data_IF_701348380781
#
_entry.id   IF_701348380781
#
_cell.length_a   1.000
_cell.length_b   1.000
_cell.length_c   1.000
_cell.angle_alpha   90.00
_cell.angle_beta   90.00
_cell.angle_gamma   90.00
#
_symmetry.space_group_name_H-M   'P 1'
#
loop_
_entity.id
_entity.type
_entity.pdbx_description
1 polymer ?
#
# COMPACT_ATOMS: atom_id res chain seq x y z
N UNK A 1 -37.07 54.36 -17.02
CA UNK A 1 -36.44 53.92 -17.91
C UNK A 1 -35.24 54.33 -17.30
N UNK A 2 -34.45 53.33 -16.74
CA UNK A 2 -33.31 52.86 -16.64
C UNK A 2 -32.45 51.51 -17.35
N UNK A 3 -31.74 51.18 -18.39
CA UNK A 3 -31.42 49.97 -19.20
C UNK A 3 -30.39 49.84 -18.04
N UNK A 4 -30.23 48.63 -17.37
CA UNK A 4 -28.86 47.95 -17.26
C UNK A 4 -28.01 46.84 -17.88
N UNK A 5 -27.60 47.60 -18.12
CA UNK A 5 -26.13 46.49 -19.06
C UNK A 5 -25.95 45.87 -18.17
N UNK A 6 -26.05 44.29 -18.26
CA UNK A 6 -25.05 43.23 -17.78
C UNK A 6 -23.77 43.57 -18.46
N UNK A 7 -22.52 43.69 -18.38
CA UNK A 7 -21.64 43.42 -18.55
C UNK A 7 -21.15 41.99 -18.23
N UNK A 8 -21.19 40.73 -19.06
CA UNK A 8 -20.63 39.86 -19.01
C UNK A 8 -19.47 39.99 -19.23
N UNK A 9 -18.78 39.87 -18.04
CA UNK A 9 -17.21 39.19 -17.89
C UNK A 9 -16.80 38.47 -18.64
N UNK A 10 -17.12 38.06 -19.70
CA UNK A 10 -16.15 37.14 -20.47
C UNK A 10 -14.77 37.13 -20.03
N UNK A 11 -14.29 36.42 -18.69
CA UNK A 11 -13.01 36.44 -18.49
C UNK A 11 -12.15 35.48 -19.60
N UNK A 12 -11.62 36.16 -20.70
CA UNK A 12 -11.15 35.55 -21.13
C UNK A 12 -9.93 35.12 -20.86
N UNK A 13 -9.59 33.71 -19.80
CA UNK A 13 -8.75 32.66 -19.45
C UNK A 13 -7.83 32.47 -20.83
N UNK A 14 -7.04 33.74 -20.87
CA UNK A 14 -6.08 33.41 -21.71
C UNK A 14 -5.34 32.57 -20.91
N UNK A 15 -5.32 31.17 -21.10
CA UNK A 15 -4.56 30.18 -20.63
C UNK A 15 -3.20 30.08 -21.42
N UNK A 16 -2.04 30.73 -20.48
CA UNK A 16 -0.54 30.34 -20.92
C UNK A 16 -0.38 28.95 -21.79
N UNK A 17 -0.08 28.63 -22.16
CA UNK A 17 0.00 27.38 -23.15
C UNK A 17 0.88 26.46 -23.10
N UNK A 18 0.43 25.94 -21.70
CA UNK A 18 0.62 24.42 -21.10
C UNK A 18 -0.75 23.81 -21.93
N UNK A 19 -0.20 22.78 -23.18
CA UNK A 19 -1.19 21.88 -23.32
C UNK A 19 -1.13 20.98 -22.53
N UNK A 20 -2.64 21.40 -22.09
CA UNK A 20 -3.25 19.91 -21.01
C UNK A 20 -3.98 18.69 -22.22
N UNK A 21 -3.11 17.49 -22.27
CA UNK A 21 -4.33 16.57 -22.93
C UNK A 21 -5.03 16.12 -22.45
N UNK A 22 -6.43 16.02 -22.86
CA UNK A 22 -7.60 15.53 -21.89
C UNK A 22 -7.56 14.12 -22.63
N UNK A 23 -8.28 13.45 -21.92
CA UNK A 23 -8.81 12.10 -22.13
C UNK A 23 -10.00 12.30 -23.23
N UNK A 24 -11.07 12.74 -23.51
CA UNK A 24 -11.88 12.90 -24.28
C UNK A 24 -11.14 13.31 -25.33
N UNK A 25 -9.99 13.68 -25.90
CA UNK A 25 -9.45 13.37 -27.26
C UNK A 25 -9.33 12.00 -27.53
N UNK A 26 -9.22 10.98 -26.70
CA UNK A 26 -8.62 9.81 -27.14
C UNK A 26 -10.00 9.39 -28.61
N UNK A 27 -10.63 9.33 -28.27
CA UNK A 27 -12.11 8.78 -29.11
C UNK A 27 -11.46 8.88 -30.26
N UNK A 28 -10.79 9.95 -30.61
CA UNK A 28 -11.00 10.23 -32.19
C UNK A 28 -9.80 9.71 -32.88
N UNK A 29 -9.64 9.16 -33.85
CA UNK A 29 -8.94 8.72 -34.50
C UNK A 29 -7.76 9.34 -35.29
N UNK A 30 -8.02 10.43 -35.78
CA UNK A 30 -7.41 11.72 -36.10
C UNK A 30 -6.28 11.93 -35.01
N UNK A 31 -6.45 11.78 -34.01
CA UNK A 31 -5.63 12.57 -32.93
C UNK A 31 -3.97 11.40 -33.19
N UNK A 32 -4.19 10.37 -33.26
CA UNK A 32 -3.02 9.16 -33.55
C UNK A 32 -2.51 9.25 -34.82
N UNK A 33 -3.22 10.05 -36.24
CA UNK A 33 -2.18 9.56 -37.12
C UNK A 33 -0.91 10.82 -37.37
N UNK A 34 -0.15 10.27 -37.72
CA UNK A 34 1.56 11.09 -37.42
C UNK A 34 2.07 11.31 -36.40
N UNK A 35 1.57 11.08 -35.01
CA UNK A 35 1.85 11.50 -33.90
C UNK A 35 2.89 10.62 -32.94
N UNK A 36 3.67 10.96 -31.87
CA UNK A 36 4.48 9.81 -31.23
C UNK A 36 3.56 10.48 -29.74
N UNK A 37 3.51 9.38 -28.99
CA UNK A 37 3.23 9.65 -27.45
C UNK A 37 2.26 8.64 -26.55
N UNK A 38 1.75 8.84 -25.52
CA UNK A 38 1.42 8.11 -24.66
C UNK A 38 -0.43 7.91 -24.53
N UNK A 39 -0.83 6.80 -24.64
CA UNK A 39 -1.94 6.57 -23.98
C UNK A 39 -2.15 5.62 -23.05
N UNK A 40 -3.43 5.65 -22.03
CA UNK A 40 -3.32 4.83 -20.77
C UNK A 40 -4.19 5.08 -19.78
N UNK A 41 -4.62 4.62 -19.16
CA UNK A 41 -5.72 4.43 -17.88
C UNK A 41 -4.73 4.65 -16.68
N UNK A 42 -5.47 6.28 -16.33
CA UNK A 42 -4.80 6.94 -14.63
C UNK A 42 -5.89 5.88 -13.78
N UNK A 43 -5.24 5.57 -12.76
CA UNK A 43 -5.98 5.06 -11.84
C UNK A 43 -5.56 5.96 -10.15
N UNK A 44 -6.46 6.55 -9.03
CA UNK A 44 -6.20 7.23 -8.22
C UNK A 44 -7.11 6.36 -7.42
N UNK A 45 -7.28 6.63 -5.42
CA UNK A 45 -8.40 6.34 -4.97
C UNK A 45 -9.16 7.81 -4.67
N UNK A 46 -10.51 6.56 -4.61
CA UNK A 46 -11.60 8.02 -4.82
C UNK A 46 -11.51 8.86 -3.62
N UNK A 47 -11.05 8.65 -2.70
CA UNK A 47 -10.98 9.49 -1.25
C UNK A 47 -9.70 10.41 -1.67
N UNK A 48 -9.34 10.31 -2.49
CA UNK A 48 -7.88 11.80 -2.72
C UNK A 48 -8.73 12.55 -3.06
N UNK A 49 -9.64 13.41 -1.94
CA UNK A 49 -9.23 14.41 -1.83
C UNK A 49 -10.16 15.32 -2.85
N UNK A 50 -11.80 15.46 -2.65
CA UNK A 50 -12.71 16.15 -3.19
C UNK A 50 -13.04 15.95 -4.82
N UNK A 51 -13.88 15.96 -4.76
CA UNK A 51 -14.59 15.76 -5.80
C UNK A 51 -14.47 17.48 -6.59
N UNK A 52 -14.30 17.45 -7.88
CA UNK A 52 -14.32 18.81 -8.56
C UNK A 52 -13.17 19.25 -9.23
N UNK A 53 -12.08 18.81 -9.00
CA UNK A 53 -10.93 19.43 -9.40
C UNK A 53 -9.96 18.43 -10.02
N UNK A 54 -9.39 18.99 -11.16
CA UNK A 54 -8.87 17.69 -12.03
C UNK A 54 -7.42 17.15 -11.60
N UNK A 55 -7.25 16.50 -11.66
CA UNK A 55 -5.92 16.05 -10.97
C UNK A 55 -4.84 16.12 -12.40
N UNK A 56 -3.82 15.91 -11.72
CA UNK A 56 -2.55 16.25 -12.76
C UNK A 56 -1.43 15.64 -12.17
N UNK A 57 -0.62 15.38 -13.47
CA UNK A 57 0.98 14.35 -13.42
C UNK A 57 1.55 15.30 -14.24
N UNK A 58 2.96 15.56 -14.06
CA UNK A 58 3.67 15.79 -14.47
C UNK A 58 4.66 14.47 -15.36
N UNK A 59 4.52 14.39 -16.43
CA UNK A 59 5.26 13.50 -17.15
C UNK A 59 6.33 14.04 -18.01
N UNK A 60 7.37 13.78 -18.49
CA UNK A 60 8.32 14.24 -19.41
C UNK A 60 8.36 15.67 -19.22
N UNK A 61 8.30 16.18 -18.42
CA UNK A 61 7.92 18.02 -18.25
C UNK A 61 6.50 18.54 -18.70
N UNK A 62 5.45 17.48 -19.17
CA UNK A 62 4.87 17.96 -19.23
C UNK A 62 3.35 17.52 -18.51
N UNK A 63 2.63 18.33 -18.05
CA UNK A 63 1.29 18.67 -17.25
C UNK A 63 0.23 17.81 -18.09
N UNK A 64 -0.09 16.89 -17.39
CA UNK A 64 -1.23 16.40 -17.80
C UNK A 64 -2.91 15.30 -17.19
N UNK A 65 -3.82 16.41 -17.59
CA UNK A 65 -4.78 16.10 -16.81
C UNK A 65 -5.14 14.56 -17.04
N UNK A 66 -5.18 14.00 -15.49
CA UNK A 66 -5.58 12.46 -15.74
C UNK A 66 -7.06 12.09 -15.15
N UNK A 67 -7.42 13.20 -14.40
CA UNK A 67 -9.16 12.87 -14.19
C UNK A 67 -9.72 14.55 -14.45
N UNK A 68 -11.04 14.26 -14.88
CA UNK A 68 -12.12 15.39 -15.37
C UNK A 68 -12.15 15.60 -13.88
N UNK A 69 -12.53 17.32 -13.86
CA UNK A 69 -13.30 18.00 -12.98
C UNK A 69 -14.63 16.85 -12.56
N UNK A 70 -14.90 16.83 -11.58
CA UNK A 70 -16.25 16.80 -11.21
C UNK A 70 -16.71 15.27 -11.65
N UNK A 71 -15.73 14.33 -12.02
CA UNK A 71 -15.67 12.86 -12.12
C UNK A 71 -15.29 11.79 -10.76
N UNK A 72 -15.68 11.11 -10.35
CA UNK A 72 -16.12 10.25 -9.66
C UNK A 72 -15.25 9.11 -9.92
N UNK A 73 -15.09 8.74 -11.18
CA UNK A 73 -14.48 7.86 -11.54
C UNK A 73 -12.81 7.62 -11.25
N UNK A 74 -12.80 6.58 -10.65
CA UNK A 74 -11.53 5.93 -10.34
C UNK A 74 -10.61 5.92 -11.25
N UNK A 75 -10.96 5.21 -12.13
CA UNK A 75 -10.00 5.21 -13.66
C UNK A 75 -10.27 5.55 -14.76
N UNK A 76 -9.06 6.55 -15.47
CA UNK A 76 -9.77 7.83 -16.39
C UNK A 76 -8.58 7.47 -17.31
N UNK A 77 -9.17 7.05 -19.00
CA UNK A 77 -7.98 6.95 -19.87
C UNK A 77 -7.81 8.62 -20.25
N UNK A 78 -6.39 8.80 -20.47
CA UNK A 78 -5.58 9.65 -21.08
C UNK A 78 -4.64 9.59 -22.03
N UNK A 79 -4.51 10.75 -23.32
CA UNK A 79 -3.97 10.61 -23.93
C UNK A 79 -3.16 11.95 -24.07
N UNK A 80 -1.98 11.43 -24.05
CA UNK A 80 -1.07 12.45 -24.57
C UNK A 80 0.59 12.27 -25.42
N UNK A 81 -0.07 13.03 -26.54
CA UNK A 81 1.25 13.58 -27.78
C UNK A 81 2.46 14.11 -26.59
N UNK A 82 4.29 13.09 -27.04
CA UNK A 82 4.59 13.44 -26.41
C UNK A 82 6.17 12.68 -27.47
N UNK A 83 6.78 13.94 -27.45
CA UNK A 83 8.29 13.22 -28.24
C UNK A 83 9.35 12.02 -27.74
N UNK A 84 9.51 11.57 -28.71
CA UNK A 84 10.09 10.58 -28.46
C UNK A 84 11.47 10.36 -27.39
N UNK A 85 11.49 9.12 -26.75
CA UNK A 85 12.40 9.38 -25.80
C UNK A 85 11.97 8.88 -24.49
N UNK A 86 13.06 8.78 -23.16
CA UNK A 86 12.52 8.92 -21.49
C UNK A 86 11.36 10.36 -21.49
N UNK A 87 10.01 9.43 -20.88
CA UNK A 87 9.15 10.70 -20.01
C UNK A 87 9.98 10.03 -18.81
N UNK A 88 9.97 10.90 -17.89
CA UNK A 88 9.61 10.63 -15.96
C UNK A 88 8.80 11.33 -16.00
N UNK A 89 8.19 10.79 -14.75
CA UNK A 89 6.79 11.12 -13.56
C UNK A 89 7.62 11.67 -12.69
N UNK A 90 7.57 12.63 -12.49
CA UNK A 90 8.17 13.77 -11.26
C UNK A 90 7.39 14.09 -10.39
N UNK A 91 6.02 14.39 -10.36
CA UNK A 91 4.93 14.71 -9.65
C UNK A 91 3.79 14.64 -9.98
N UNK A 92 2.96 14.66 -8.81
CA UNK A 92 1.37 13.94 -9.22
C UNK A 92 1.04 15.15 -8.62
N UNK A 93 -0.27 15.77 -8.96
CA UNK A 93 -0.87 17.35 -8.04
C UNK A 93 -2.50 16.91 -8.09
N UNK A 94 -2.37 16.85 -6.62
CA UNK A 94 -4.59 16.68 -6.13
C UNK A 94 -4.65 18.04 -5.24
N UNK A 95 -5.51 18.15 -5.29
CA UNK A 95 -6.67 19.21 -4.39
C UNK A 95 -7.88 18.02 -3.16
N UNK A 96 -7.08 18.91 -2.03
CA UNK A 96 -8.06 18.70 -1.06
C UNK A 96 -8.73 19.87 -0.66
N UNK A 97 -10.26 20.23 -0.72
CA UNK A 97 -11.04 20.64 -0.44
C UNK A 97 -10.36 22.00 -1.21
N UNK A 98 -10.07 23.26 -0.47
CA UNK A 98 -8.91 24.05 -0.86
C UNK A 98 -7.55 24.31 -0.90
N UNK A 99 -7.14 23.38 -0.80
CA UNK A 99 -5.31 23.03 -0.70
C UNK A 99 -4.95 22.24 -1.74
N UNK A 100 -4.36 23.20 -2.54
CA UNK A 100 -3.30 22.62 -3.65
C UNK A 100 -2.35 21.48 -2.90
N UNK A 101 -2.27 19.90 -3.53
CA UNK A 101 -1.09 19.26 -2.66
C UNK A 101 -0.25 18.62 -3.89
N UNK A 102 1.05 18.65 -3.57
CA UNK A 102 1.84 17.91 -4.61
C UNK A 102 2.28 16.48 -3.67
N UNK A 103 2.45 15.89 -4.54
CA UNK A 103 3.70 14.45 -4.38
C UNK A 103 4.48 14.43 -5.44
N UNK A 104 6.02 14.62 -4.94
CA UNK A 104 7.19 14.48 -5.52
C UNK A 104 7.49 13.04 -5.65
N UNK A 105 7.91 13.00 -6.54
CA UNK A 105 8.52 11.21 -6.88
C UNK A 105 9.93 11.33 -6.92
N UNK A 106 10.80 10.22 -5.89
CA UNK A 106 11.63 10.60 -6.00
C UNK A 106 12.14 9.69 -7.04
N UNK A 107 13.10 10.43 -8.17
CA UNK A 107 13.43 10.14 -9.51
C UNK A 107 14.43 9.96 -9.58
N UNK A 108 15.74 10.21 -8.50
CA UNK A 108 16.82 10.08 -8.28
C UNK A 108 17.67 9.13 -8.41
N UNK A 109 16.83 7.76 -7.82
CA UNK A 109 17.51 6.66 -7.51
C UNK A 109 18.19 6.97 -6.66
N UNK A 110 18.76 7.35 -5.46
CA UNK A 110 19.96 7.85 -4.48
C UNK A 110 19.42 6.63 -3.34
N UNK A 111 17.88 6.37 -3.57
CA UNK A 111 17.24 5.45 -2.40
C UNK A 111 17.58 4.09 -2.79
N UNK A 112 17.30 3.30 -1.91
CA UNK A 112 17.64 1.39 -2.33
C UNK A 112 16.58 1.28 -3.01
N UNK A 113 15.31 1.76 -2.92
CA UNK A 113 14.18 1.28 -3.37
C UNK A 113 13.54 1.05 -5.12
N UNK A 114 13.35 0.27 -5.34
CA UNK A 114 13.30 0.21 -6.83
C UNK A 114 11.72 0.48 -7.24
N UNK A 115 11.29 1.74 -7.91
CA UNK A 115 10.02 1.55 -8.04
C UNK A 115 9.93 2.18 -10.08
N UNK A 116 8.78 1.93 -10.76
CA UNK A 116 9.57 2.29 -12.16
C UNK A 116 8.87 3.65 -11.74
N UNK A 117 9.57 4.21 -12.59
CA UNK A 117 9.05 6.23 -12.72
C UNK A 117 9.27 6.18 -14.09
N UNK A 118 9.62 5.66 -15.03
CA UNK A 118 9.58 6.33 -16.45
C UNK A 118 9.16 5.23 -17.56
N UNK A 119 8.75 5.99 -18.67
CA UNK A 119 8.38 5.10 -19.80
C UNK A 119 9.04 5.91 -20.99
N UNK A 120 9.06 4.81 -21.85
CA UNK A 120 10.06 5.33 -23.05
C UNK A 120 9.09 5.55 -23.85
N UNK A 121 9.16 6.86 -24.77
CA UNK A 121 8.08 7.14 -25.86
C UNK A 121 8.37 6.70 -26.53
N UNK A 122 8.14 5.78 -27.95
CA UNK A 122 8.16 5.38 -29.04
C UNK A 122 8.14 6.13 -30.58
N UNK A 123 9.74 5.97 -30.99
CA UNK A 123 10.30 6.75 -32.45
C UNK A 123 8.89 7.04 -33.20
N UNK A 124 7.83 6.21 -33.54
CA UNK A 124 6.52 6.14 -34.28
C UNK A 124 5.42 5.83 -33.37
N UNK A 125 4.62 6.93 -33.44
CA UNK A 125 3.38 6.05 -32.76
C UNK A 125 3.05 6.53 -31.32
N UNK A 126 2.04 5.42 -30.79
CA UNK A 126 1.54 5.46 -29.35
C UNK A 126 2.02 4.31 -28.75
N UNK A 127 2.35 4.02 -27.24
CA UNK A 127 2.40 3.07 -26.61
C UNK A 127 1.17 3.27 -25.40
N UNK A 128 0.80 1.97 -25.00
CA UNK A 128 0.16 2.23 -24.57
C UNK A 128 0.27 1.64 -22.27
N UNK A 129 0.45 2.29 -21.78
CA UNK A 129 0.06 2.21 -19.77
C UNK A 129 -0.93 2.27 -19.15
N UNK A 130 -0.91 1.71 -17.96
CA UNK A 130 -1.44 2.00 -16.82
C UNK A 130 -0.35 2.79 -15.93
N UNK A 131 -1.07 4.33 -15.45
CA UNK A 131 -0.57 4.47 -14.26
C UNK A 131 -1.24 4.88 -12.95
N UNK A 132 -1.08 3.78 -11.68
CA UNK A 132 -1.42 3.97 -10.62
C UNK A 132 -0.48 4.57 -9.45
N UNK A 133 -1.74 5.16 -8.75
CA UNK A 133 -1.90 5.88 -7.61
C UNK A 133 -2.31 4.82 -6.34
N UNK A 134 -2.95 4.07 -6.82
CA UNK A 134 -3.60 2.88 -5.98
C UNK A 134 -2.64 2.31 -4.69
N UNK A 135 -2.79 2.13 -3.48
CA UNK A 135 -2.20 1.11 -2.89
C UNK A 135 -1.90 0.40 -3.02
N UNK A 136 -0.15 -0.35 -3.00
CA UNK A 136 -0.22 -1.67 -2.93
C UNK A 136 0.46 -2.27 -4.60
N UNK A 137 -0.18 -1.22 -5.80
CA UNK A 137 0.00 -1.40 -7.13
C UNK A 137 1.36 -0.01 -7.26
N UNK A 138 1.40 -1.27 -8.96
CA UNK A 138 2.94 -0.08 -9.17
C UNK A 138 2.44 0.72 -9.84
N UNK A 139 3.26 2.10 -9.68
CA UNK A 139 3.07 3.11 -10.41
C UNK A 139 2.95 2.89 -11.97
N UNK A 140 3.99 2.33 -12.57
CA UNK A 140 3.69 1.61 -14.31
C UNK A 140 3.24 0.15 -14.49
N UNK A 141 2.46 -0.27 -14.66
CA UNK A 141 1.73 -1.41 -15.29
C UNK A 141 1.63 -1.69 -16.58
N UNK A 142 1.53 -2.61 -16.95
CA UNK A 142 0.57 -3.81 -18.10
C UNK A 142 -0.64 -4.16 -18.18
N UNK A 143 -1.59 -3.79 -17.00
CA UNK A 143 -2.75 -4.36 -17.16
C UNK A 143 -3.57 -4.57 -18.00
N UNK A 144 -3.71 -5.40 -19.10
CA UNK A 144 -4.22 -5.32 -20.40
C UNK A 144 -6.01 -5.57 -20.13
N UNK A 145 -6.10 -6.30 -19.07
CA UNK A 145 -7.65 -6.12 -18.53
C UNK A 145 -8.45 -5.14 -18.39
N UNK A 146 -7.13 -4.13 -17.67
CA UNK A 146 -7.88 -2.57 -17.33
C UNK A 146 -7.81 -2.03 -18.56
N UNK A 147 -6.99 -2.11 -19.48
CA UNK A 147 -6.53 -1.00 -20.34
C UNK A 147 -8.25 -1.53 -21.29
N UNK A 148 -7.93 -2.73 -21.96
CA UNK A 148 -9.08 -2.93 -22.32
C UNK A 148 -10.56 -2.74 -22.10
N UNK A 149 -10.77 -2.96 -20.88
CA UNK A 149 -12.21 -1.96 -19.74
C UNK A 149 -12.35 -1.07 -20.10
N UNK A 150 -10.96 -0.11 -20.06
CA UNK A 150 -11.69 1.30 -19.61
C UNK A 150 -11.22 2.03 -21.44
N UNK A 151 -10.71 1.39 -21.99
CA UNK A 151 -10.47 1.98 -23.48
C UNK A 151 -12.32 1.80 -24.34
N UNK A 152 -12.66 0.30 -23.45
CA UNK A 152 -13.52 0.71 -24.38
C UNK A 152 -14.99 1.59 -23.52
N UNK A 153 -14.74 1.75 -22.67
CA UNK A 153 -15.81 2.74 -21.69
C UNK A 153 -15.65 3.97 -22.67
N UNK A 154 -14.43 4.34 -22.50
CA UNK A 154 -14.02 5.61 -23.57
C UNK A 154 -14.19 5.85 -24.95
N UNK A 155 -14.86 4.77 -25.44
CA UNK A 155 -15.33 4.64 -27.27
C UNK A 155 -14.14 5.25 -27.66
N UNK A 156 -12.78 4.70 -27.45
CA UNK A 156 -11.74 4.72 -28.01
C UNK A 156 -11.85 4.63 -29.90
N UNK A 157 -11.87 5.38 -30.74
CA UNK A 157 -11.64 5.02 -31.82
C UNK A 157 -10.92 4.46 -32.72
N UNK A 158 -9.86 4.00 -32.05
CA UNK A 158 -8.32 3.20 -32.57
C UNK A 158 -8.15 1.50 -32.63
N UNK A 159 -7.90 0.78 -32.94
CA UNK A 159 -7.77 -0.97 -32.19
C UNK A 159 -6.42 -0.66 -31.48
N UNK A 160 -6.75 -0.45 -29.99
CA UNK A 160 -5.74 -0.52 -29.09
C UNK A 160 -5.07 -1.75 -29.07
N UNK A 161 -5.49 -2.78 -29.58
CA UNK A 161 -4.72 -4.04 -29.49
C UNK A 161 -3.29 -3.90 -30.13
N UNK A 162 -3.47 -3.21 -31.36
CA UNK A 162 -2.32 -2.78 -32.43
C UNK A 162 -1.34 -2.17 -31.58
N UNK A 163 -1.51 -1.46 -30.46
CA UNK A 163 -0.82 -0.47 -29.55
C UNK A 163 -0.03 -0.98 -28.20
N UNK A 164 1.56 -1.21 -28.98
CA UNK A 164 2.35 -1.79 -28.20
C UNK A 164 2.33 -1.02 -26.54
N UNK A 165 2.48 -1.98 -25.79
CA UNK A 165 2.97 -1.29 -24.48
C UNK A 165 4.01 -0.58 -24.47
N UNK A 166 4.29 0.27 -23.76
CA UNK A 166 5.10 1.01 -23.19
C UNK A 166 6.23 0.19 -22.62
N UNK A 167 7.76 0.92 -22.81
CA UNK A 167 8.69 0.52 -22.04
C UNK A 167 9.10 0.74 -20.75
N UNK A 168 8.49 0.55 -19.67
CA UNK A 168 8.74 1.05 -18.49
C UNK A 168 10.49 0.97 -17.88
N UNK A 169 10.82 2.44 -17.18
CA UNK A 169 11.65 1.76 -16.30
C UNK A 169 11.77 2.41 -15.39
N UNK A 170 12.52 1.44 -14.49
CA UNK A 170 12.82 1.55 -12.95
C UNK A 170 13.55 3.04 -12.28
N UNK A 171 13.70 3.73 -11.43
CA UNK A 171 14.49 4.66 -10.67
C UNK A 171 16.04 4.92 -11.15
N UNK A 172 16.23 3.33 -11.68
CA UNK A 172 17.86 2.94 -12.01
C UNK A 172 18.45 3.00 -13.32
N UNK A 173 16.86 3.03 -13.86
CA UNK A 173 17.05 3.09 -15.48
C UNK A 173 16.76 1.48 -16.15
N UNK A 174 16.71 0.67 -15.09
CA UNK A 174 16.48 -0.96 -15.62
C UNK A 174 15.08 -0.85 -16.01
N UNK A 175 14.96 -1.74 -17.26
CA UNK A 175 13.97 -2.13 -18.07
C UNK A 175 12.82 -2.76 -17.04
N UNK A 176 11.73 -2.48 -16.64
CA UNK A 176 10.81 -2.88 -16.19
C UNK A 176 9.99 -3.79 -16.93
N UNK A 177 9.73 -5.09 -17.16
CA UNK A 177 9.38 -6.01 -17.77
C UNK A 177 7.73 -6.40 -17.29
N UNK A 178 6.46 -7.22 -17.77
CA UNK A 178 5.58 -7.29 -17.30
C UNK A 178 5.77 -8.77 -17.06
N UNK A 179 6.61 -9.82 -17.74
CA UNK A 179 7.13 -10.65 -17.21
C UNK A 179 7.94 -10.93 -15.92
N UNK A 180 8.79 -9.80 -15.41
CA UNK A 180 9.19 -9.55 -14.22
C UNK A 180 8.58 -8.71 -12.93
N UNK A 181 7.42 -8.76 -13.29
CA UNK A 181 6.47 -8.39 -11.91
C UNK A 181 6.62 -8.66 -10.58
N UNK A 182 7.20 -10.42 -10.90
CA UNK A 182 7.54 -10.87 -9.30
C UNK A 182 8.65 -10.62 -9.08
N UNK A 183 9.86 -10.57 -9.91
CA UNK A 183 11.15 -10.23 -9.40
C UNK A 183 11.09 -8.89 -9.03
N UNK A 184 10.18 -8.19 -9.57
CA UNK A 184 9.73 -6.38 -8.98
C UNK A 184 9.51 -6.37 -7.35
N UNK A 185 8.58 -7.44 -7.47
CA UNK A 185 7.89 -7.25 -6.17
C UNK A 185 9.16 -7.98 -5.20
N UNK A 186 9.80 -9.47 -5.63
CA UNK A 186 10.54 -9.71 -4.52
C UNK A 186 11.87 -8.48 -4.32
N UNK A 187 11.92 -7.99 -5.40
CA UNK A 187 13.25 -6.95 -5.24
C UNK A 187 12.70 -5.80 -3.60
N UNK A 188 11.41 -5.21 -4.35
CA UNK A 188 10.79 -4.72 -3.18
C UNK A 188 11.24 -4.90 -2.12
N UNK A 189 10.56 -6.21 -1.78
CA UNK A 189 10.50 -6.88 -0.70
C UNK A 189 12.02 -7.13 -0.04
N UNK A 190 12.73 -7.38 -0.89
CA UNK A 190 14.57 -7.87 -0.45
C UNK A 190 14.93 -6.58 0.34
N UNK A 191 14.73 -5.15 -0.74
CA UNK A 191 14.92 -3.99 0.19
C UNK A 191 14.20 -3.25 1.24
N UNK A 192 13.25 -3.79 1.53
CA UNK A 192 12.25 -3.66 2.79
C UNK A 192 13.37 -4.76 4.01
N UNK A 193 13.06 -5.59 4.06
CA UNK A 193 13.65 -6.46 4.75
C UNK A 193 15.54 -6.39 4.99
N UNK A 194 15.89 -5.70 4.10
CA UNK A 194 17.34 -4.56 3.93
C UNK A 194 17.05 -3.79 5.30
N UNK A 195 16.14 -3.00 4.86
CA UNK A 195 15.61 -1.53 5.63
C UNK A 195 15.41 -1.76 6.91
N UNK A 196 14.46 -3.27 7.17
CA UNK A 196 13.94 -3.65 8.56
C UNK A 196 15.19 -3.75 9.99
N UNK A 197 16.23 -4.33 8.97
CA UNK A 197 17.30 -4.99 9.66
C UNK A 197 17.91 -4.11 10.57
N UNK A 198 17.60 -2.71 10.05
CA UNK A 198 18.10 -1.76 11.22
C UNK A 198 17.06 -1.27 11.99
N UNK A 199 17.03 -1.00 12.95
CA UNK A 199 16.03 0.08 13.92
C UNK A 199 16.49 1.22 14.13
N UNK A 200 15.85 2.16 13.98
CA UNK A 200 16.42 3.13 13.69
C UNK A 200 15.94 4.56 14.74
N UNK A 201 16.13 5.41 15.33
CA UNK A 201 15.23 6.51 15.78
C UNK A 201 14.20 7.19 15.44
N UNK A 202 14.67 7.35 14.58
CA UNK A 202 13.75 8.18 13.08
C UNK A 202 11.97 7.40 12.73
N UNK A 203 12.33 5.78 13.22
CA UNK A 203 11.29 5.08 12.65
C UNK A 203 10.46 4.72 13.58
N UNK A 204 10.99 5.02 14.92
CA UNK A 204 9.51 4.99 15.96
C UNK A 204 8.19 5.26 15.79
N UNK A 205 7.58 4.38 15.96
CA UNK A 205 6.14 4.96 15.06
C UNK A 205 5.51 4.60 16.81
N UNK A 206 3.98 5.59 16.99
CA UNK A 206 3.26 5.29 18.10
C UNK A 206 2.36 4.01 17.85
N UNK A 207 2.21 3.27 18.29
CA UNK A 207 1.77 1.48 18.49
C UNK A 207 0.27 1.84 19.38
N UNK A 208 -0.44 0.80 19.34
CA UNK A 208 -1.31 0.57 19.91
C UNK A 208 -1.37 -0.18 21.31
N UNK A 209 -1.69 0.32 22.28
CA UNK A 209 -1.39 0.09 23.53
C UNK A 209 -2.35 -1.38 24.34
N UNK A 210 -2.04 -2.79 24.77
CA UNK A 210 -3.30 -3.44 25.19
C UNK A 210 -4.04 -3.11 26.27
N UNK A 211 -4.60 -1.82 26.68
CA UNK A 211 -4.92 -1.87 27.95
C UNK A 211 -6.12 -1.80 28.09
N UNK A 212 -7.10 -1.66 29.05
CA UNK A 212 -8.30 -2.15 29.34
C UNK A 212 -9.67 -0.96 29.09
N UNK A 213 -8.36 0.32 28.86
CA UNK A 213 -9.15 1.37 28.45
C UNK A 213 -8.96 1.57 27.07
N UNK A 214 -8.46 0.62 26.29
CA UNK A 214 -7.89 1.38 24.72
C UNK A 214 -8.95 1.55 24.13
N UNK A 215 -10.24 2.53 23.55
CA UNK A 215 -11.18 1.95 22.59
C UNK A 215 -10.74 1.22 21.20
N UNK A 216 -9.42 1.32 21.10
CA UNK A 216 -8.60 0.72 19.97
C UNK A 216 -8.64 -1.05 19.96
N UNK A 217 -9.18 -1.42 20.51
CA UNK A 217 -9.24 -2.84 21.31
C UNK A 217 -10.75 -3.57 21.16
N UNK A 218 -10.52 -4.83 20.68
CA UNK A 218 -12.15 -5.28 21.10
C UNK A 218 -11.57 -6.73 22.44
N UNK A 219 -12.59 -6.38 23.18
CA UNK A 219 -12.66 -7.43 24.50
C UNK A 219 -13.87 -7.90 24.59
N UNK A 220 -14.10 -9.42 24.93
CA UNK A 220 -14.64 -10.54 24.94
C UNK A 220 -15.57 -9.89 26.14
N UNK A 221 -16.80 -10.22 26.00
CA UNK A 221 -18.28 -10.00 27.15
C UNK A 221 -17.50 -9.82 28.61
N UNK A 222 -16.73 -11.10 29.23
CA UNK A 222 -16.23 -10.33 30.14
C UNK A 222 -14.57 -9.54 30.17
N UNK A 223 -14.24 -8.60 29.20
CA UNK A 223 -13.01 -8.11 29.64
C UNK A 223 -11.70 -9.00 30.14
N UNK A 224 -11.96 -10.56 29.74
CA UNK A 224 -10.46 -11.31 30.18
C UNK A 224 -9.79 -11.43 28.92
N UNK A 225 -10.19 -11.13 27.73
CA UNK A 225 -9.54 -11.76 26.70
C UNK A 225 -9.58 -10.36 25.42
N UNK A 226 -8.72 -10.46 24.46
CA UNK A 226 -8.30 -9.22 23.66
C UNK A 226 -8.99 -10.40 22.15
N UNK A 227 -9.66 -10.04 21.31
CA UNK A 227 -9.53 -10.62 19.77
C UNK A 227 -8.64 -9.94 18.98
N UNK A 228 -7.69 -11.06 18.83
CA UNK A 228 -6.23 -10.77 17.75
C UNK A 228 -6.29 -11.38 16.61
N UNK A 229 -5.58 -11.17 15.48
CA UNK A 229 -5.80 -11.81 14.57
C UNK A 229 -4.13 -12.12 13.92
N UNK A 230 -4.15 -13.36 13.54
CA UNK A 230 -3.08 -13.86 12.68
C UNK A 230 -3.32 -14.34 11.23
N UNK A 231 -2.20 -14.57 10.47
CA UNK A 231 -2.23 -14.96 9.42
C UNK A 231 -2.17 -16.51 9.32
N UNK A 232 -2.69 -17.39 8.28
CA UNK A 232 -2.27 -18.40 8.66
C UNK A 232 -2.39 -19.57 7.10
N UNK A 233 -1.60 -20.32 6.42
CA UNK A 233 -1.80 -21.07 5.92
C UNK A 233 -2.35 -22.85 5.48
N UNK A 234 -2.67 -22.96 6.92
CA UNK A 234 -3.17 -24.07 7.50
C UNK A 234 -4.68 -23.37 8.28
N UNK A 235 -5.29 -23.49 7.78
CA UNK A 235 -6.60 -22.85 8.56
C UNK A 235 -7.23 -23.89 9.31
N UNK A 236 -7.71 -25.65 9.00
CA UNK A 236 -7.92 -26.56 9.43
C UNK A 236 -6.90 -26.49 11.22
N UNK A 237 -6.00 -26.11 11.33
CA UNK A 237 -5.87 -25.49 12.78
C UNK A 237 -6.24 -24.68 13.56
N UNK A 238 -7.01 -24.14 13.17
CA UNK A 238 -7.50 -22.90 13.52
C UNK A 238 -9.54 -23.05 13.56
N UNK A 239 -10.15 -23.74 14.43
CA UNK A 239 -11.30 -24.28 14.51
C UNK A 239 -12.46 -23.40 14.72
N UNK A 240 -13.53 -23.03 14.62
CA UNK A 240 -14.34 -22.05 15.19
C UNK A 240 -14.71 -22.95 16.58
N UNK A 241 -14.87 -21.83 17.62
CA UNK A 241 -15.17 -22.07 19.09
C UNK A 241 -14.01 -23.23 19.87
N UNK A 242 -13.14 -23.89 19.19
CA UNK A 242 -11.74 -24.53 19.85
C UNK A 242 -11.61 -23.56 20.05
N UNK A 243 -10.26 -24.38 21.35
CA UNK A 243 -9.05 -23.97 22.02
C UNK A 243 -8.18 -24.66 21.41
N UNK A 244 -6.62 -23.40 20.64
CA UNK A 244 -5.77 -23.86 20.14
C UNK A 244 -4.30 -23.77 21.00
N UNK A 245 -3.43 -24.29 20.69
CA UNK A 245 -2.12 -24.07 21.57
C UNK A 245 -0.77 -24.31 20.80
N UNK A 246 0.44 -23.82 21.02
CA UNK A 246 1.20 -24.25 19.98
C UNK A 246 2.38 -24.05 20.91
N UNK A 247 3.78 -24.88 20.36
CA UNK A 247 4.87 -25.05 20.73
C UNK A 247 5.80 -24.45 20.34
N UNK A 248 5.66 -23.09 19.37
CA UNK A 248 6.17 -21.90 19.20
C UNK A 248 5.26 -20.62 18.98
N UNK A 249 5.74 -19.57 19.01
CA UNK A 249 4.98 -17.91 19.11
C UNK A 249 4.16 -18.24 17.85
N UNK A 250 2.58 -16.89 17.75
CA UNK A 250 2.21 -16.67 17.24
C UNK A 250 1.62 -15.20 16.92
N UNK A 251 2.23 -14.92 15.86
CA UNK A 251 2.28 -13.74 15.03
C UNK A 251 0.72 -13.00 14.93
N UNK A 252 0.73 -12.10 15.46
CA UNK A 252 -1.06 -11.72 15.68
C UNK A 252 -0.90 -9.87 15.49
N UNK A 253 -1.85 -9.71 15.48
CA UNK A 253 -1.69 -7.88 14.99
C UNK A 253 -3.44 -7.49 15.40
N UNK A 254 -3.85 -6.29 15.90
CA UNK A 254 -5.27 -6.03 16.80
C UNK A 254 -6.18 -6.16 15.57
N UNK A 255 -7.68 -6.45 16.06
CA UNK A 255 -8.66 -6.90 15.21
C UNK A 255 -9.10 -4.82 14.28
N UNK A 256 -9.08 -3.95 15.24
CA UNK A 256 -9.70 -3.17 15.33
C UNK A 256 -8.70 -2.05 14.46
N UNK A 257 -7.42 -2.27 14.83
CA UNK A 257 -6.11 -1.47 14.20
C UNK A 257 -6.61 -2.14 12.47
N UNK A 258 -6.53 -3.20 12.55
CA UNK A 258 -6.61 -3.75 10.85
C UNK A 258 -8.22 -3.45 10.44
N UNK A 259 -9.03 -3.13 11.25
CA UNK A 259 -10.56 -2.61 10.44
C UNK A 259 -10.20 -1.11 10.15
N UNK A 260 -9.33 -0.42 10.78
CA UNK A 260 -9.75 1.30 10.78
C UNK A 260 -8.47 1.00 9.41
N UNK A 261 -7.42 0.58 9.50
CA UNK A 261 -6.10 0.70 8.02
C UNK A 261 -7.17 0.04 7.02
N UNK A 262 -7.83 -1.17 7.19
CA UNK A 262 -9.05 -1.59 5.67
C UNK A 262 -9.72 -0.43 5.24
N UNK A 263 -10.61 0.67 6.41
CA UNK A 263 -11.40 1.26 6.30
C UNK A 263 -10.65 2.24 5.37
N UNK A 264 -9.43 2.90 5.34
CA UNK A 264 -8.47 4.03 5.07
C UNK A 264 -7.89 3.74 3.60
N UNK A 265 -7.91 1.83 3.52
CA UNK A 265 -6.69 1.79 2.17
C UNK A 265 -7.81 0.54 1.16
N UNK A 266 -9.07 0.47 1.61
CA UNK A 266 -9.84 -0.52 0.48
C UNK A 266 -10.27 -0.06 -0.78
N UNK A 267 -9.88 1.27 -0.78
CA UNK A 267 -10.22 1.54 -2.48
C UNK A 267 -9.46 1.35 -3.40
N UNK A 268 -9.63 0.55 -4.56
CA UNK A 268 -8.93 0.12 -5.68
C UNK A 268 -7.95 -1.38 -5.37
N UNK A 269 -7.74 -1.27 -4.32
CA UNK A 269 -7.25 -2.35 -3.85
C UNK A 269 -8.28 -3.96 -4.50
N UNK A 270 -6.98 -4.73 -5.94
CA UNK A 270 -8.17 -6.14 -6.51
C UNK A 270 -7.47 -7.23 -6.39
N UNK A 271 -6.13 -7.02 -5.77
CA UNK A 271 -5.15 -8.56 -5.22
C UNK A 271 -5.52 -8.26 -3.59
N UNK A 272 -6.63 -8.72 -2.42
CA UNK A 272 -6.27 -8.48 -1.83
C UNK A 272 -5.57 -9.70 -0.65
N UNK A 273 -5.11 -10.69 -1.46
CA UNK A 273 -4.06 -11.64 -0.98
C UNK A 273 -2.83 -11.13 -0.73
N UNK A 274 -2.86 -10.57 -1.92
CA UNK A 274 -0.94 -9.88 -2.14
C UNK A 274 -1.21 -8.53 -0.84
N UNK A 275 -2.47 -7.89 -1.12
CA UNK A 275 -2.02 -7.15 -0.02
C UNK A 275 -2.38 -7.11 1.44
N UNK A 276 -2.89 -7.98 1.82
CA UNK A 276 -2.78 -8.53 3.05
C UNK A 276 -1.45 -8.55 3.76
N UNK A 277 -0.85 -9.66 2.77
CA UNK A 277 0.54 -10.18 2.85
C UNK A 277 1.85 -8.96 3.13
N UNK A 278 1.48 -7.71 2.11
CA UNK A 278 2.05 -6.77 2.20
C UNK A 278 2.38 -5.76 3.55
N UNK A 279 1.37 -5.81 4.10
CA UNK A 279 0.79 -5.05 5.39
C UNK A 279 1.33 -5.76 6.17
N UNK A 280 1.26 -7.55 6.58
CA UNK A 280 1.71 -8.24 7.69
C UNK A 280 2.95 -8.40 7.27
N UNK A 281 4.02 -7.86 6.51
CA UNK A 281 5.35 -7.61 6.45
C UNK A 281 5.61 -9.71 5.62
N UNK A 282 4.80 -9.85 5.61
CA UNK A 282 5.15 -11.15 4.39
C UNK A 282 5.30 -11.19 3.03
N UNK A 283 6.24 -11.98 2.81
CA UNK A 283 6.80 -12.06 1.21
C UNK A 283 5.60 -12.47 0.34
N UNK A 284 5.38 -11.54 -0.84
CA UNK A 284 4.17 -11.96 -2.03
C UNK A 284 4.14 -13.60 -2.05
N UNK A 285 5.22 -14.91 -1.93
CA UNK A 285 5.54 -16.24 -2.08
C UNK A 285 5.00 -16.98 -0.78
N UNK A 286 4.34 -15.95 0.46
CA UNK A 286 4.33 -16.63 1.63
C UNK A 286 2.77 -17.30 1.28
N UNK A 287 2.49 -18.77 1.85
CA UNK A 287 1.79 -19.43 1.79
C UNK A 287 0.44 -19.06 2.90
N UNK A 288 0.60 -18.37 3.08
CA UNK A 288 -0.68 -17.73 4.10
C UNK A 288 -1.99 -17.44 3.24
N UNK A 289 -2.94 -17.70 3.69
CA UNK A 289 -4.33 -17.43 2.67
C UNK A 289 -5.24 -17.37 3.62
N UNK A 290 -5.22 -17.51 4.82
CA UNK A 290 -6.35 -17.13 5.79
C UNK A 290 -5.79 -16.25 6.66
N UNK A 291 -7.06 -15.77 7.26
CA UNK A 291 -6.88 -14.85 8.81
C UNK A 291 -7.95 -15.68 10.06
N UNK A 292 -6.98 -16.25 11.13
CA UNK A 292 -7.66 -16.66 12.16
C UNK A 292 -7.80 -15.44 13.24
N UNK A 293 -8.98 -14.95 13.62
CA UNK A 293 -9.19 -14.43 14.65
C UNK A 293 -9.64 -14.73 16.04
N UNK A 294 -8.34 -14.59 16.99
CA UNK A 294 -8.49 -15.22 18.35
C UNK A 294 -8.39 -14.67 19.51
N UNK A 295 -9.45 -15.32 20.26
CA UNK A 295 -9.34 -14.43 21.75
C UNK A 295 -8.22 -14.93 22.61
N UNK A 296 -7.81 -14.53 23.37
CA UNK A 296 -6.23 -14.28 23.88
C UNK A 296 -6.28 -13.59 24.74
N UNK A 297 -5.72 -13.74 26.04
CA UNK A 297 -5.74 -13.48 27.29
C UNK A 297 -4.40 -11.78 27.41
N UNK A 298 -4.41 -10.91 27.65
CA UNK A 298 -3.50 -10.13 27.87
C UNK A 298 -2.45 -10.61 28.17
N UNK A 299 -2.05 -11.24 29.33
CA UNK A 299 -0.77 -12.21 29.93
C UNK A 299 0.07 -12.92 29.12
N UNK A 300 -0.87 -13.41 27.80
CA UNK A 300 -0.61 -14.03 27.16
C UNK A 300 0.43 -13.39 25.81
N UNK A 301 0.17 -11.96 25.37
CA UNK A 301 0.69 -11.49 24.61
C UNK A 301 2.37 -10.48 25.04
N UNK A 302 2.77 -11.08 24.04
CA UNK A 302 4.20 -9.53 24.13
C UNK A 302 4.52 -8.88 22.80
N UNK A 303 4.74 -7.33 23.06
CA UNK A 303 5.53 -6.94 21.76
C UNK A 303 6.62 -7.45 21.15
N UNK A 304 6.81 -7.89 19.95
CA UNK A 304 8.70 -8.20 19.68
C UNK A 304 9.02 -7.12 19.05
N UNK A 305 9.35 -6.25 19.87
CA UNK A 305 10.38 -5.23 19.74
C UNK A 305 10.93 -4.82 21.37
N UNK A 306 11.91 -4.05 21.08
CA UNK A 306 12.49 -3.92 22.08
C UNK A 306 11.85 -3.68 23.37
N UNK A 307 10.87 -3.26 23.51
CA UNK A 307 9.96 -2.77 24.33
C UNK A 307 8.34 -4.01 24.62
N UNK A 308 8.81 -4.74 25.27
CA UNK A 308 8.02 -6.51 25.12
C UNK A 308 6.67 -5.93 25.68
N UNK A 309 6.67 -4.88 26.64
CA UNK A 309 5.33 -4.36 27.08
C UNK A 309 4.46 -4.44 26.30
N UNK A 310 3.22 -4.65 26.47
CA UNK A 310 2.23 -4.48 25.22
C UNK A 310 1.11 -3.05 25.83
N UNK A 311 1.47 -2.32 26.80
CA UNK A 311 1.12 -1.26 27.37
C UNK A 311 1.70 -0.35 27.07
N UNK A 312 2.99 -0.01 26.71
CA UNK A 312 4.15 0.45 26.03
C UNK A 312 3.92 1.07 24.92
N UNK A 313 3.76 2.58 24.74
CA UNK A 313 3.17 3.23 23.21
C UNK A 313 4.75 3.71 22.76
N UNK A 314 5.54 3.92 23.56
CA UNK A 314 7.14 4.57 23.08
C UNK A 314 7.67 3.01 22.99
N UNK A 315 8.23 3.05 21.85
CA UNK A 315 9.64 2.14 21.63
C UNK A 315 10.74 2.86 21.54
N UNK A 316 11.70 1.76 21.82
CA UNK A 316 13.33 1.40 21.93
C UNK A 316 13.88 0.96 20.70
N UNK A 317 15.10 1.57 20.31
CA UNK A 317 15.91 0.92 19.25
C UNK A 317 17.00 0.04 19.69
N UNK A 318 16.57 -0.39 21.70
CA UNK A 318 17.85 -1.19 21.97
C UNK A 318 17.33 -1.86 23.09
N UNK A 319 18.15 -2.98 24.02
CA UNK A 319 17.55 -2.93 24.91
C UNK A 319 17.93 -2.39 26.17
N UNK A 320 18.71 -1.42 26.13
CA UNK A 320 19.25 -0.80 26.70
C UNK A 320 18.37 -0.19 27.83
N UNK A 321 18.73 -0.54 29.29
CA UNK A 321 17.67 -0.21 30.57
C UNK A 321 16.25 -1.09 30.79
N UNK A 322 16.18 -1.80 30.09
CA UNK A 322 15.14 -2.71 30.02
C UNK A 322 15.36 -4.09 30.77
N UNK A 323 16.64 -4.33 31.02
CA UNK A 323 16.32 -5.70 31.93
C UNK A 323 17.47 -5.26 33.49
N UNK A 324 17.18 -4.04 33.41
CA UNK A 324 17.95 -3.97 34.39
C UNK A 324 17.42 -3.52 36.09
N UNK A 325 16.09 -4.16 36.20
CA UNK A 325 15.04 -4.54 37.92
C UNK A 325 14.79 -6.04 37.58
N UNK A 326 14.34 -6.22 38.70
CA UNK A 326 14.12 -7.99 39.08
C UNK A 326 12.94 -8.14 38.59
N UNK A 327 11.82 -7.52 38.04
CA UNK A 327 10.65 -8.02 36.95
C UNK A 327 11.31 -8.42 35.29
N UNK A 328 12.38 -7.21 35.29
CA UNK A 328 13.55 -7.51 33.94
C UNK A 328 13.90 -9.16 34.10
N UNK A 329 14.61 -9.53 34.84
CA UNK A 329 15.21 -10.69 35.32
C UNK A 329 14.40 -11.80 35.39
N UNK A 330 13.19 -12.04 35.05
CA UNK A 330 11.92 -13.18 35.40
C UNK A 330 12.38 -13.62 34.38
N UNK A 331 11.96 -15.16 34.91
CA UNK A 331 11.99 -16.10 33.45
C UNK A 331 11.53 -16.22 32.23
N UNK A 332 10.14 -15.56 32.35
CA UNK A 332 10.01 -15.20 31.16
C UNK A 332 10.27 -13.73 29.82
N UNK A 333 11.09 -12.82 30.36
CA UNK A 333 11.87 -11.95 30.21
C UNK A 333 12.60 -12.36 29.68
N UNK A 334 13.43 -13.23 30.15
CA UNK A 334 14.90 -13.97 29.86
C UNK A 334 14.56 -14.72 28.70
N UNK A 335 13.49 -15.88 28.77
CA UNK A 335 13.32 -16.89 27.65
C UNK A 335 12.89 -15.19 26.30
N UNK A 336 12.27 -13.88 26.56
CA UNK A 336 11.58 -13.38 25.71
C UNK A 336 13.10 -12.59 25.11
N UNK A 337 14.47 -12.28 25.21
CA UNK A 337 14.93 -11.90 24.73
C UNK A 337 15.79 -12.72 24.02
N UNK A 338 16.04 -14.12 24.81
CA UNK A 338 16.41 -14.86 23.97
C UNK A 338 16.13 -15.58 22.62
N UNK A 339 14.58 -15.59 22.69
CA UNK A 339 14.11 -16.00 21.63
C UNK A 339 14.36 -14.67 20.35
N UNK A 340 14.29 -13.49 21.03
CA UNK A 340 14.78 -12.18 20.17
C UNK A 340 15.59 -12.15 19.52
N UNK A 341 16.57 -12.52 20.13
CA UNK A 341 18.17 -12.72 20.03
C UNK A 341 17.91 -13.78 18.58
N UNK A 342 17.62 -14.98 19.10
CA UNK A 342 17.85 -16.08 18.23
C UNK A 342 16.97 -15.77 16.58
N UNK A 343 15.45 -14.87 17.10
CA UNK A 343 14.97 -14.42 15.87
C UNK A 343 15.66 -13.48 14.93
N UNK A 344 16.28 -12.55 15.19
CA UNK A 344 16.75 -11.25 14.91
C UNK A 344 18.19 -12.17 14.02
N UNK A 345 18.88 -12.85 14.39
CA UNK A 345 20.03 -13.40 13.86
C UNK A 345 19.32 -14.00 12.50
N UNK A 346 18.27 -14.47 12.12
CA UNK A 346 17.52 -15.63 10.79
C UNK A 346 16.91 -14.41 10.25
N UNK A 347 16.49 -13.37 10.81
CA UNK A 347 15.03 -12.84 10.13
C UNK A 347 15.29 -11.52 8.72
N UNK A 348 16.97 -11.74 8.56
CA UNK A 348 16.97 -10.69 7.53
C UNK A 348 18.03 -11.15 6.44
N UNK A 349 18.51 -12.26 6.53
CA UNK A 349 19.08 -12.91 5.50
C UNK A 349 18.59 -14.52 5.02
N UNK A 350 18.78 -14.99 4.04
CA UNK A 350 18.36 -16.31 3.39
C UNK A 350 17.10 -16.31 2.82
N UNK A 351 16.63 -17.54 2.48
CA UNK A 351 15.50 -18.28 2.02
C UNK A 351 13.97 -17.68 2.95
N UNK A 352 13.99 -17.70 4.09
CA UNK A 352 13.09 -17.80 5.19
C UNK A 352 13.42 -16.08 5.77
N UNK A 353 13.97 -14.87 5.44
CA UNK A 353 13.82 -13.73 5.48
C UNK A 353 12.55 -12.87 6.11
N UNK A 354 12.52 -12.35 6.77
CA UNK A 354 10.98 -12.08 7.25
C UNK A 354 11.38 -10.58 7.65
N UNK A 355 10.23 -9.70 7.04
CA UNK A 355 10.05 -8.10 7.63
C UNK A 355 9.55 -8.35 9.03
N UNK A 356 10.78 -7.95 9.83
CA UNK A 356 10.16 -7.72 11.10
C UNK A 356 11.15 -6.15 11.91
N UNK A 357 10.13 -5.35 11.99
CA UNK A 357 10.87 -4.33 12.75
C UNK A 357 11.94 -3.95 13.99
N UNK A 358 11.58 -4.97 14.63
CA UNK A 358 11.43 -4.72 16.22
C UNK A 358 11.30 -3.64 16.73
N UNK A 359 10.17 -2.96 16.37
CA UNK A 359 9.37 -1.87 16.93
C UNK A 359 8.03 -1.49 17.26
N UNK A 360 7.54 -2.83 16.90
CA UNK A 360 6.67 -2.83 17.76
C UNK A 360 5.34 -2.65 16.51
N UNK A 361 5.36 -2.55 15.28
CA UNK A 361 4.60 -2.64 14.04
C UNK A 361 5.26 -3.26 13.05
N UNK A 362 4.42 -4.12 12.04
CA UNK A 362 4.39 -5.14 10.95
C UNK A 362 5.03 -3.64 9.83
N UNK A 363 5.43 -3.97 8.92
CA UNK A 363 6.34 -3.51 7.80
C UNK A 363 5.50 -3.70 7.09
N UNK A 364 4.91 -2.49 6.42
CA UNK A 364 3.99 -2.46 5.33
C UNK A 364 4.58 -1.62 4.24
N UNK A 365 5.31 -2.91 3.44
CA UNK A 365 6.12 -2.78 2.06
C UNK A 365 5.10 -2.79 0.85
N UNK A 366 3.86 -2.62 0.63
CA UNK A 366 3.13 -2.36 -0.14
C UNK A 366 2.32 -1.06 -0.57
N UNK A 367 2.72 -0.11 0.71
CA UNK A 367 2.59 1.39 0.83
C UNK A 367 3.58 2.08 -0.07
N UNK A 368 2.87 3.39 -0.69
CA UNK A 368 3.70 3.70 -1.38
C UNK A 368 3.65 5.45 -0.76
N UNK A 369 3.55 5.41 0.79
CA UNK A 369 3.26 6.51 1.42
C UNK A 369 4.17 6.76 2.74
N UNK A 370 4.54 5.06 3.57
CA UNK A 370 5.33 5.09 4.45
C UNK A 370 5.39 3.73 5.28
N UNK A 371 5.93 3.38 5.43
CA UNK A 371 6.76 1.95 5.83
C UNK A 371 5.57 0.89 7.21
N UNK A 372 4.81 2.01 8.02
CA UNK A 372 4.47 1.97 9.06
C UNK A 372 2.79 0.75 8.84
N UNK A 373 2.57 -0.34 9.28
CA UNK A 373 1.60 -1.34 9.02
C UNK A 373 0.90 -1.23 10.40
N UNK A 374 0.74 -2.01 10.99
CA UNK A 374 0.01 -2.63 12.03
C UNK A 374 0.70 -2.57 13.31
N UNK A 375 -0.12 -2.67 14.30
CA UNK A 375 0.88 -3.00 15.57
C UNK A 375 1.08 -4.36 15.66
N UNK A 376 2.19 -5.11 16.56
CA UNK A 376 2.48 -6.42 16.13
C UNK A 376 2.91 -6.90 17.76
N UNK A 377 2.42 -7.94 17.68
CA UNK A 377 1.92 -9.09 19.22
C UNK A 377 2.36 -10.63 18.81
N UNK A 378 3.01 -10.88 19.47
CA UNK A 378 3.06 -11.98 19.90
C UNK A 378 2.27 -13.03 20.57
N UNK A 379 1.69 -14.34 20.49
CA UNK A 379 1.25 -14.95 21.29
C UNK A 379 2.09 -15.82 21.97
N UNK A 380 2.61 -15.56 23.54
CA UNK A 380 3.40 -16.91 23.58
C UNK A 380 3.28 -18.85 23.39
N UNK A 381 4.21 -19.09 23.48
CA UNK A 381 4.23 -20.57 23.39
C UNK A 381 3.94 -21.70 24.42
N UNK A 382 2.63 -22.10 24.14
CA UNK A 382 1.90 -22.55 25.39
C UNK A 382 0.68 -21.89 26.00
N UNK A 383 0.35 -20.98 25.45
CA UNK A 383 -0.77 -19.89 25.58
C UNK A 383 -2.15 -20.89 25.28
N UNK A 384 -3.77 -20.81 25.66
CA UNK A 384 -4.29 -20.97 24.92
C UNK A 384 -4.79 -19.81 24.61
N UNK A 385 -5.27 -20.18 23.08
CA UNK A 385 -6.17 -19.35 22.52
C UNK A 385 -7.66 -19.64 21.70
N UNK A 386 -8.63 -19.14 21.91
CA UNK A 386 -9.90 -19.67 21.87
C UNK A 386 -9.93 -18.91 19.88
N UNK A 387 -9.86 -19.88 19.00
CA UNK A 387 -10.41 -19.64 17.40
C UNK A 387 -11.96 -18.67 17.56
N UNK A 388 -12.17 -17.64 17.32
CA UNK A 388 -13.64 -17.34 16.90
C UNK A 388 -13.94 -17.30 15.86
N UNK A 389 -13.32 -17.84 14.86
CA UNK A 389 -13.54 -17.65 13.29
C UNK A 389 -12.17 -17.73 12.26
N UNK A 390 -12.18 -18.52 11.51
CA UNK A 390 -10.92 -18.26 10.24
C UNK A 390 -11.86 -18.01 8.99
N UNK A 391 -11.36 -17.16 8.01
CA UNK A 391 -11.28 -17.08 7.04
C UNK A 391 -10.72 -16.46 5.99
N UNK A 392 -10.92 -16.95 4.95
CA UNK A 392 -9.81 -17.00 3.43
C UNK A 392 -9.81 -14.85 3.66
N UNK A 393 -8.81 -14.29 2.91
CA UNK A 393 -8.46 -13.28 2.37
C UNK A 393 -9.54 -12.35 1.65
N UNK A 394 -10.44 -12.86 0.62
CA UNK A 394 -11.67 -12.61 -0.30
C UNK A 394 -12.16 -12.29 1.27
N UNK A 395 -12.97 -13.32 1.28
CA UNK A 395 -13.84 -13.31 2.67
C UNK A 395 -13.49 -12.24 3.43
N UNK A 396 -12.28 -11.89 4.33
CA UNK A 396 -12.17 -11.07 5.22
C UNK A 396 -12.21 -9.35 4.56
N UNK A 397 -11.66 -9.42 3.39
CA UNK A 397 -12.15 -8.17 2.63
C UNK A 397 -13.18 -7.97 2.11
N UNK A 398 -14.58 -8.70 2.00
CA UNK A 398 -15.60 -8.52 1.55
C UNK A 398 -16.07 -8.16 2.95
N UNK A 399 -16.02 -8.80 4.14
CA UNK A 399 -16.75 -8.76 5.43
C UNK A 399 -16.42 -7.28 5.98
N UNK A 400 -14.99 -6.83 5.95
CA UNK A 400 -14.66 -5.48 6.72
C UNK A 400 -15.33 -4.00 5.60
N UNK A 401 -15.49 -5.09 4.71
CA UNK A 401 -15.98 -3.93 3.53
C UNK A 401 -17.47 -3.18 4.05
N UNK A 402 -18.19 -4.34 4.67
CA UNK A 402 -19.75 -4.41 4.82
C UNK A 402 -19.74 -4.31 6.29
N UNK A 403 -18.96 -4.20 7.08
CA UNK A 403 -18.91 -3.82 8.53
C UNK A 403 -18.73 -2.07 9.02
N UNK A 404 -19.77 -1.93 9.42
CA UNK A 404 -19.94 -0.25 9.70
C UNK A 404 -19.60 0.24 11.08
#
# INVERSE_FOLDING_TARGET
MKNFYLLGCAAALTFFGCAFTRGDNVSKAENFQGKTGIIGVFRQPAYYCGEGIPHTMMLGGKSIIVKPAFSSEQDNVFFSEMKPGIAMLTEYNYTCGEDEKKMALDTTGAGNERFPTSVVIPEKGFCKVVISFMEGDKLFSHNGDLLSEQFAKAEVAVNTDNIPYCEVRDNKGDVVSMANRDSILDAKFADAVKDASEALEEEKYTVVTLDEYSDKVTWNADKTKLLVVALTSNPELYKEDETVKFDDVVWVVNDKELWNWFQDHKDGVRNWDLRFKQLFGEPRTSAATHMAFLWVSPEDLMRPAYVPDVKAYDMHTSFEGEFNNDAANSERMMWFKNWFDARAAKSYSGPDARLWTRLGYTYDWGSNSDKYGLSEFIVVPGANMVVRYTRNFKFVANWLKDRK
#
